data_IF_619001182148
#
_entry.id   IF_619001182148
#
_cell.length_a   1.000
_cell.length_b   1.000
_cell.length_c   1.000
_cell.angle_alpha   90.00
_cell.angle_beta   90.00
_cell.angle_gamma   90.00
#
_symmetry.space_group_name_H-M   'P 1'
#
loop_
_entity.id
_entity.type
_entity.pdbx_description
1 polymer ?
#
# COMPACT_ATOMS: atom_id res chain seq x y z
N UNK A 1 -15.22 -9.72 13.07
CA UNK A 1 -14.04 -9.55 14.48
C UNK A 1 -13.87 -11.32 14.87
N UNK A 2 -14.70 -12.32 14.79
CA UNK A 2 -14.07 -13.50 15.09
C UNK A 2 -13.31 -14.13 15.05
N UNK A 3 -12.46 -13.85 13.18
CA UNK A 3 -11.27 -14.55 12.97
C UNK A 3 -9.93 -13.31 12.66
N UNK A 4 -10.47 -12.21 13.65
CA UNK A 4 -9.40 -11.32 13.53
C UNK A 4 -7.67 -12.06 14.39
N UNK A 5 -6.89 -11.53 14.30
CA UNK A 5 -5.28 -11.82 15.07
C UNK A 5 -5.06 -12.95 14.77
N UNK A 6 -6.12 -14.07 14.03
CA UNK A 6 -5.42 -15.45 13.52
C UNK A 6 -4.32 -15.61 12.16
N UNK A 7 -3.95 -14.78 11.98
CA UNK A 7 -2.82 -14.46 10.93
C UNK A 7 -3.48 -13.99 9.44
N UNK A 8 -5.15 -14.01 9.13
CA UNK A 8 -5.58 -14.80 7.65
C UNK A 8 -5.26 -12.82 7.50
N UNK A 9 -5.29 -11.77 8.01
CA UNK A 9 -4.99 -10.73 7.06
C UNK A 9 -3.47 -10.71 6.60
N UNK A 10 -2.57 -11.07 7.43
CA UNK A 10 -1.26 -11.49 7.32
C UNK A 10 -1.23 -12.28 6.05
N UNK A 11 -1.94 -13.29 5.66
CA UNK A 11 -1.70 -14.34 4.45
C UNK A 11 -2.56 -13.82 3.26
N UNK A 12 -3.24 -12.65 3.08
CA UNK A 12 -4.25 -12.12 2.43
C UNK A 12 -2.96 -11.03 1.87
N UNK A 13 -2.63 -10.45 2.66
CA UNK A 13 -1.60 -9.22 2.35
C UNK A 13 -0.33 -10.02 1.22
N UNK A 14 0.24 -10.62 1.79
CA UNK A 14 1.30 -11.63 1.27
C UNK A 14 1.25 -12.61 0.07
N UNK A 15 0.02 -12.84 -0.25
CA UNK A 15 -0.49 -13.49 -1.17
C UNK A 15 -1.02 -12.09 -2.56
N UNK A 16 -1.82 -11.16 -1.72
CA UNK A 16 -1.75 -9.82 -2.88
C UNK A 16 -0.11 -9.43 -3.59
N UNK A 17 0.58 -9.46 -2.56
CA UNK A 17 2.42 -8.92 -3.29
C UNK A 17 2.40 -10.11 -4.08
N UNK A 18 2.70 -10.97 -3.81
CA UNK A 18 3.14 -11.88 -4.97
C UNK A 18 2.08 -11.96 -6.29
N UNK A 19 1.27 -12.17 -6.11
CA UNK A 19 0.41 -11.84 -7.37
C UNK A 19 0.59 -10.75 -7.99
N UNK A 20 0.75 -9.04 -7.48
CA UNK A 20 1.04 -8.24 -8.22
C UNK A 20 2.23 -8.16 -8.44
N UNK A 21 3.29 -8.89 -8.36
CA UNK A 21 4.86 -9.29 -8.65
C UNK A 21 4.68 -9.87 -10.08
N UNK A 22 3.88 -11.16 -10.12
CA UNK A 22 3.79 -11.84 -10.83
C UNK A 22 2.80 -11.05 -12.37
N UNK A 23 1.90 -10.47 -11.57
CA UNK A 23 1.10 -8.92 -12.83
C UNK A 23 2.62 -8.43 -13.54
N UNK A 24 3.62 -8.08 -12.56
CA UNK A 24 4.62 -7.02 -13.58
C UNK A 24 4.22 -5.86 -12.76
N UNK A 25 3.67 -5.61 -12.43
CA UNK A 25 3.33 -4.45 -11.37
C UNK A 25 4.68 -3.58 -10.40
N UNK A 26 4.58 -2.48 -10.79
CA UNK A 26 5.87 -1.68 -10.20
C UNK A 26 5.71 -1.73 -8.88
N UNK A 27 4.80 -1.00 -8.22
CA UNK A 27 4.66 -0.50 -6.85
C UNK A 27 3.26 -1.07 -6.25
N UNK A 28 2.97 -0.60 -5.38
CA UNK A 28 1.91 -0.97 -4.13
C UNK A 28 1.05 0.37 -3.69
N UNK A 29 0.40 1.02 -3.68
CA UNK A 29 -0.45 1.62 -2.35
C UNK A 29 -0.95 1.27 -1.58
N UNK A 30 -1.03 1.73 0.10
CA UNK A 30 -2.25 1.42 0.68
C UNK A 30 -2.44 2.39 1.63
N UNK A 31 -3.85 2.69 2.24
CA UNK A 31 -3.91 2.98 3.20
C UNK A 31 -4.47 2.39 4.80
N UNK A 32 -3.59 3.05 5.71
CA UNK A 32 -4.16 2.27 6.98
C UNK A 32 -2.82 2.54 7.54
N UNK A 33 -2.57 1.66 9.64
CA UNK A 33 -1.88 1.55 10.43
C UNK A 33 -0.27 1.24 9.85
N UNK A 34 0.49 2.15 10.14
CA UNK A 34 1.95 1.61 9.36
C UNK A 34 2.55 0.50 10.48
N UNK A 35 2.11 0.66 11.49
CA UNK A 35 2.88 -0.61 12.44
C UNK A 35 2.39 -1.96 12.06
N UNK A 36 1.02 -1.92 11.17
CA UNK A 36 1.05 -3.08 11.05
C UNK A 36 1.20 -3.33 9.69
N UNK A 37 1.51 -2.73 8.58
CA UNK A 37 1.77 -3.03 7.38
C UNK A 37 3.14 -2.60 6.85
N UNK A 38 4.44 -2.17 8.07
CA UNK A 38 5.92 -2.47 8.19
C UNK A 38 6.45 -3.45 7.74
N UNK A 39 6.00 -4.92 8.24
CA UNK A 39 5.96 -6.08 8.51
C UNK A 39 5.64 -6.78 7.13
N UNK A 40 5.17 -6.03 6.17
CA UNK A 40 5.16 -6.35 4.69
C UNK A 40 6.05 -5.35 3.95
N UNK A 41 6.88 -4.63 4.41
CA UNK A 41 7.84 -3.86 3.83
C UNK A 41 7.44 -2.61 3.19
N UNK A 42 5.89 -2.29 3.61
CA UNK A 42 5.69 -1.20 3.46
C UNK A 42 6.31 0.27 4.39
N UNK A 43 6.14 1.30 3.90
CA UNK A 43 6.63 2.18 4.15
C UNK A 43 5.50 3.76 3.90
N UNK A 44 6.05 5.10 4.71
CA UNK A 44 4.96 6.25 4.64
C UNK A 44 5.66 6.43 3.10
N UNK A 45 4.60 6.69 1.63
CA UNK A 45 5.00 6.90 0.69
C UNK A 45 5.24 8.76 1.23
N UNK A 46 6.34 9.24 0.09
CA UNK A 46 6.56 10.61 -0.59
C UNK A 46 5.53 11.18 -1.40
N UNK A 47 5.10 10.15 -2.00
CA UNK A 47 3.91 11.61 -2.89
C UNK A 47 2.89 11.63 -2.74
N UNK A 48 2.67 12.95 -2.94
CA UNK A 48 1.33 13.28 -2.51
C UNK A 48 0.17 12.60 -3.15
N UNK A 49 -0.63 12.76 -2.17
CA UNK A 49 -2.13 11.74 -2.24
C UNK A 49 -3.10 13.29 -1.47
N UNK A 50 -4.25 12.14 -1.37
CA UNK A 50 -5.24 12.98 -0.82
C UNK A 50 -5.89 12.98 0.92
N UNK A 51 -4.80 11.98 1.25
CA UNK A 51 -4.98 11.09 2.35
C UNK A 51 -4.08 11.35 3.31
N UNK A 52 -4.22 10.95 4.39
CA UNK A 52 -3.05 11.24 5.69
C UNK A 52 -1.72 10.71 5.57
N UNK A 53 -0.77 11.79 5.41
CA UNK A 53 0.30 10.96 5.25
C UNK A 53 0.66 10.06 6.26
N UNK A 54 0.39 10.17 7.59
CA UNK A 54 1.23 9.14 8.08
C UNK A 54 0.50 7.66 7.99
N UNK A 55 -0.74 7.72 7.22
CA UNK A 55 -1.56 6.65 6.52
C UNK A 55 -1.33 6.26 5.65
N UNK A 56 -1.13 7.12 4.77
CA UNK A 56 -0.55 6.61 3.28
C UNK A 56 1.09 5.84 2.98
N UNK A 57 1.01 4.49 2.40
CA UNK A 57 1.84 3.92 2.46
C UNK A 57 2.10 3.56 1.29
N UNK A 58 3.82 3.09 0.61
CA UNK A 58 3.79 2.43 -0.59
C UNK A 58 4.55 1.13 -0.26
N UNK A 59 4.80 0.45 -1.37
CA UNK A 59 5.31 -1.08 -1.56
C UNK A 59 6.10 -1.04 -3.10
N UNK A 60 7.31 -1.00 -3.04
CA UNK A 60 8.12 -0.54 -4.28
C UNK A 60 8.48 -2.42 -4.74
N UNK A 61 7.70 -2.55 -5.89
CA UNK A 61 8.16 -3.87 -6.19
C UNK A 61 9.23 -4.16 -7.20
N UNK A 62 9.14 -3.03 -8.22
CA UNK A 62 10.74 -2.39 -8.89
C UNK A 62 11.25 -1.73 -8.32
N UNK A 63 12.61 -1.85 -7.85
CA UNK A 63 13.40 -1.04 -6.91
C UNK A 63 13.84 0.09 -7.36
N UNK A 64 13.47 1.39 -6.79
CA UNK A 64 13.44 2.64 -7.05
C UNK A 64 12.43 2.98 -8.46
N UNK A 65 11.39 2.22 -8.33
CA UNK A 65 10.45 3.07 -9.48
C UNK A 65 9.63 4.15 -9.49
N UNK A 66 9.84 4.73 -7.77
CA UNK A 66 9.14 5.93 -7.45
C UNK A 66 9.80 6.99 -7.21
N UNK A 67 11.37 6.81 -6.95
CA UNK A 67 12.57 8.20 -6.57
C UNK A 67 12.27 9.29 -7.27
N UNK A 68 11.72 9.36 -8.69
CA UNK A 68 12.21 10.34 -9.78
C UNK A 68 10.31 11.09 -10.32
N UNK A 69 9.46 10.29 -9.67
CA UNK A 69 8.23 10.69 -9.63
C UNK A 69 7.60 12.13 -9.04
N UNK A 70 7.14 12.50 -9.80
CA UNK A 70 6.64 13.78 -9.29
C UNK A 70 4.91 14.16 -9.18
N UNK A 71 4.40 13.29 -9.24
CA UNK A 71 3.40 13.41 -9.18
C UNK A 71 2.17 12.84 -8.45
N UNK A 72 0.75 13.18 -8.52
CA UNK A 72 -0.28 12.87 -7.32
C UNK A 72 -0.68 11.81 -7.53
N UNK A 73 -0.92 10.73 -6.49
CA UNK A 73 -1.25 9.49 -6.43
C UNK A 73 -3.04 9.61 -6.39
N UNK A 74 -3.53 9.09 -7.22
CA UNK A 74 -5.38 9.95 -7.15
C UNK A 74 -5.83 8.18 -6.84
N UNK A 75 -6.66 8.10 -5.82
CA UNK A 75 -7.43 6.75 -5.56
C UNK A 75 -8.71 6.52 -6.58
N UNK A 76 -9.34 5.67 -6.95
CA UNK A 76 -10.90 5.63 -7.87
C UNK A 76 -11.78 6.51 -7.38
N UNK A 77 -12.27 6.76 -8.08
CA UNK A 77 -13.72 7.64 -7.22
C UNK A 77 -14.51 6.85 -6.25
N UNK A 78 -14.46 5.48 -6.20
CA UNK A 78 -15.06 4.68 -5.33
C UNK A 78 -14.67 4.98 -3.76
N UNK A 79 -13.57 5.61 -3.35
CA UNK A 79 -12.60 6.06 -2.74
C UNK A 79 -12.46 7.44 -2.08
N UNK A 80 -13.18 8.25 -2.89
CA UNK A 80 -13.55 9.76 -2.37
C UNK A 80 -14.11 10.38 -0.98
N UNK A 81 -14.83 9.12 -0.80
CA UNK A 81 -15.47 9.13 0.66
C UNK A 81 -14.52 9.15 1.52
N UNK A 82 -13.52 8.52 1.62
CA UNK A 82 -12.52 8.49 2.75
C UNK A 82 -11.34 8.91 2.79
N UNK A 83 -11.84 10.52 2.32
CA UNK A 83 -11.31 11.52 2.58
C UNK A 83 -11.13 12.23 4.05
#
# INVERSE_FOLDING_TARGET
PEYQSCGIGSKLVKAAIKNSEEMQMDALFILGDPNYYERFGFNVSNLPSDYSAEHFQELELTKHCLVNVKSKVIYANAFLSLN
#
